data_IF_531435862677
#
_entry.id   IF_531435862677
#
_cell.length_a   1.000
_cell.length_b   1.000
_cell.length_c   1.000
_cell.angle_alpha   90.00
_cell.angle_beta   90.00
_cell.angle_gamma   90.00
#
_symmetry.space_group_name_H-M   'P 1'
#
loop_
_entity.id
_entity.type
_entity.pdbx_description
1 polymer ?
#
# COMPACT_ATOMS: atom_id res chain seq x y z
N UNK A 1 -10.20 -28.68 1.97
CA UNK A 1 -11.21 -27.95 1.11
C UNK A 1 -10.58 -26.48 1.27
N UNK A 2 -10.08 -25.86 2.21
CA UNK A 2 -9.84 -24.09 2.25
C UNK A 2 -8.08 -24.22 1.32
N UNK A 3 -7.31 -25.01 1.86
CA UNK A 3 -6.02 -25.21 1.60
C UNK A 3 -5.94 -25.26 0.17
N UNK A 4 -6.81 -26.30 -0.50
CA UNK A 4 -6.50 -26.35 -2.27
C UNK A 4 -7.48 -25.32 -2.73
N UNK A 5 -8.58 -24.43 -2.03
CA UNK A 5 -8.71 -23.36 -2.60
C UNK A 5 -7.95 -21.65 -2.48
N UNK A 6 -7.29 -21.85 -1.77
CA UNK A 6 -5.89 -20.60 -1.35
C UNK A 6 -4.33 -21.29 -2.78
N UNK A 7 -4.00 -22.44 -2.59
CA UNK A 7 -3.51 -22.32 -3.43
C UNK A 7 -3.66 -22.63 -4.93
N UNK A 8 -4.60 -23.17 -5.01
CA UNK A 8 -5.70 -22.61 -6.84
C UNK A 8 -5.60 -21.33 -6.96
N UNK A 9 -5.60 -20.52 -5.99
CA UNK A 9 -6.12 -19.16 -6.48
C UNK A 9 -4.44 -18.36 -6.40
N UNK A 10 -3.87 -18.45 -5.69
CA UNK A 10 -2.09 -18.08 -5.82
C UNK A 10 -1.36 -18.41 -7.10
N UNK A 11 -2.06 -20.55 -7.16
CA UNK A 11 -1.30 -20.22 -8.87
C UNK A 11 -1.89 -19.64 -9.69
N UNK A 12 -3.33 -19.49 -9.66
CA UNK A 12 -3.88 -18.72 -11.18
C UNK A 12 -3.29 -17.09 -10.46
N UNK A 13 -3.49 -16.78 -9.68
CA UNK A 13 -2.46 -15.18 -9.99
C UNK A 13 -1.51 -14.85 -10.78
N UNK A 14 -0.95 -16.39 -10.10
CA UNK A 14 0.70 -15.96 -10.90
C UNK A 14 0.81 -16.73 -12.22
N UNK A 15 0.12 -17.33 -12.61
CA UNK A 15 -0.17 -17.52 -13.87
C UNK A 15 -0.60 -16.14 -14.89
N UNK A 16 -1.99 -15.52 -14.39
CA UNK A 16 -1.94 -14.49 -15.05
C UNK A 16 -1.00 -13.19 -14.87
N UNK A 17 -0.86 -12.64 -13.53
CA UNK A 17 0.38 -12.39 -13.74
C UNK A 17 1.53 -12.19 -14.65
N UNK A 18 2.27 -13.35 -14.78
CA UNK A 18 2.99 -14.21 -15.48
C UNK A 18 2.65 -14.05 -17.16
N UNK A 19 1.28 -14.19 -17.57
CA UNK A 19 0.89 -13.60 -18.91
C UNK A 19 1.22 -12.23 -19.25
N UNK A 20 0.76 -11.50 -18.31
CA UNK A 20 0.74 -9.86 -18.43
C UNK A 20 2.73 -9.66 -18.23
N UNK A 21 3.26 -10.09 -17.51
CA UNK A 21 4.32 -9.50 -17.46
C UNK A 21 5.17 -10.06 -19.26
N UNK A 22 4.76 -11.23 -19.65
CA UNK A 22 5.30 -11.49 -20.74
C UNK A 22 4.88 -10.50 -22.17
N UNK A 23 3.76 -9.97 -21.75
CA UNK A 23 3.10 -9.20 -22.85
C UNK A 23 3.81 -7.61 -22.81
N UNK A 24 3.65 -7.46 -21.30
CA UNK A 24 4.74 -6.12 -21.28
C UNK A 24 6.17 -6.52 -21.93
N UNK A 25 6.89 -7.28 -21.56
CA UNK A 25 8.02 -7.32 -22.15
C UNK A 25 8.14 -7.69 -23.79
N UNK A 26 7.10 -7.68 -24.35
CA UNK A 26 6.87 -7.87 -25.98
C UNK A 26 6.96 -6.41 -26.38
N UNK A 27 6.84 -4.90 -25.50
CA UNK A 27 6.65 -4.04 -25.92
C UNK A 27 7.59 -3.15 -25.09
N UNK A 28 8.84 -3.61 -24.76
CA UNK A 28 10.12 -3.26 -23.98
C UNK A 28 10.44 -1.56 -23.71
N UNK A 29 10.18 -0.94 -24.82
CA UNK A 29 10.78 0.03 -24.82
C UNK A 29 9.57 0.84 -24.33
N UNK A 30 8.23 0.84 -24.40
CA UNK A 30 7.09 1.56 -23.90
C UNK A 30 6.86 1.12 -22.57
N UNK A 31 7.66 -0.05 -21.95
CA UNK A 31 7.66 -0.64 -20.32
C UNK A 31 8.86 0.65 -19.84
N UNK A 32 9.44 0.61 -20.32
CA UNK A 32 10.42 1.45 -20.02
C UNK A 32 10.27 3.22 -19.81
N UNK A 33 10.06 3.62 -20.83
CA UNK A 33 9.08 5.13 -20.66
C UNK A 33 9.02 5.12 -19.77
N UNK A 34 7.71 4.53 -19.91
CA UNK A 34 6.42 4.65 -18.80
C UNK A 34 6.70 4.21 -17.12
N UNK A 35 7.72 3.39 -17.41
CA UNK A 35 8.36 3.45 -15.73
C UNK A 35 9.17 4.10 -15.54
N UNK A 36 10.24 4.67 -16.40
CA UNK A 36 11.16 5.98 -15.78
C UNK A 36 10.37 7.43 -15.80
N UNK A 37 9.11 7.41 -16.52
CA UNK A 37 7.87 8.12 -16.27
C UNK A 37 7.39 8.40 -14.48
N UNK A 38 7.43 7.05 -14.34
CA UNK A 38 6.27 6.90 -13.37
C UNK A 38 7.45 7.11 -11.61
N UNK A 39 8.95 6.70 -12.26
CA UNK A 39 9.88 6.86 -11.24
C UNK A 39 9.88 8.58 -11.24
N UNK A 40 10.15 9.12 -12.68
CA UNK A 40 10.26 10.57 -12.14
C UNK A 40 9.16 11.21 -11.86
N UNK A 41 7.77 11.30 -12.03
CA UNK A 41 6.71 11.72 -11.35
C UNK A 41 7.10 11.86 -9.69
N UNK A 42 7.21 10.16 -9.55
CA UNK A 42 7.51 10.01 -8.22
C UNK A 42 8.19 10.77 -7.05
N UNK A 43 9.72 10.65 -7.53
CA UNK A 43 11.54 10.93 -7.71
C UNK A 43 10.58 12.60 -7.75
N UNK A 44 9.80 13.65 -8.01
CA UNK A 44 9.74 15.07 -7.78
C UNK A 44 9.02 15.02 -7.09
N UNK A 45 8.06 14.60 -6.05
CA UNK A 45 7.50 14.62 -4.75
C UNK A 45 8.49 14.67 -3.85
N UNK A 46 9.35 13.62 -3.73
CA UNK A 46 10.65 13.47 -2.59
C UNK A 46 11.39 14.68 -2.95
N UNK A 47 11.89 15.81 -4.15
CA UNK A 47 12.46 16.75 -4.59
C UNK A 47 11.46 18.18 -4.08
N UNK A 48 10.46 17.72 -4.31
CA UNK A 48 9.60 19.06 -3.82
C UNK A 48 9.93 19.03 -2.15
N UNK A 49 9.86 17.88 -1.91
CA UNK A 49 9.84 17.62 0.40
C UNK A 49 11.53 18.16 0.28
N UNK A 50 12.60 17.86 -0.22
CA UNK A 50 13.70 17.79 -0.39
C UNK A 50 14.59 19.57 -0.61
N UNK A 51 13.71 19.82 -1.45
CA UNK A 51 13.83 21.84 -1.65
C UNK A 51 13.16 22.63 -0.39
N UNK A 52 11.89 21.84 0.29
CA UNK A 52 11.74 22.67 1.46
C UNK A 52 12.43 22.60 2.74
N UNK A 53 13.48 21.56 2.90
CA UNK A 53 14.58 21.64 3.63
C UNK A 53 15.53 22.16 3.32
N UNK A 54 15.80 22.99 2.57
CA UNK A 54 16.93 24.31 2.16
C UNK A 54 16.43 25.14 2.74
N UNK A 55 14.82 25.63 3.19
CA UNK A 55 14.88 26.68 3.51
C UNK A 55 14.32 26.27 5.42
N UNK A 56 13.95 25.34 5.91
CA UNK A 56 14.05 24.29 6.88
C UNK A 56 14.64 23.62 7.53
N UNK A 57 15.40 23.75 8.45
CA UNK A 57 16.05 22.91 9.30
C UNK A 57 15.29 21.94 9.62
N UNK A 58 14.60 21.73 10.01
CA UNK A 58 13.52 20.74 10.57
C UNK A 58 11.74 20.79 10.25
N UNK A 59 11.31 20.05 10.54
CA UNK A 59 9.59 19.79 10.14
C UNK A 59 9.65 18.94 10.91
N UNK A 60 8.44 19.62 12.16
CA UNK A 60 8.26 18.86 13.18
C UNK A 60 9.32 18.23 14.20
N UNK A 61 10.26 18.58 14.30
CA UNK A 61 11.25 17.86 14.93
C UNK A 61 12.06 17.12 13.85
N UNK A 62 11.78 16.65 12.78
CA UNK A 62 12.25 15.66 12.27
C UNK A 62 13.30 16.41 10.94
N UNK A 63 14.40 15.65 10.83
CA UNK A 63 15.45 16.01 9.49
C UNK A 63 15.39 15.59 8.51
N UNK A 64 15.56 15.80 7.12
CA UNK A 64 15.51 15.43 5.93
C UNK A 64 15.73 13.77 5.70
N UNK A 65 16.69 13.45 6.53
CA UNK A 65 17.34 11.84 6.73
C UNK A 65 16.08 11.01 7.32
N UNK A 66 15.41 12.00 8.25
CA UNK A 66 14.15 10.56 9.15
C UNK A 66 12.84 11.06 8.28
N UNK A 67 12.72 12.17 7.43
CA UNK A 67 11.60 11.87 6.43
C UNK A 67 11.75 11.02 5.36
N UNK A 68 13.38 11.31 4.86
CA UNK A 68 13.56 10.10 3.98
C UNK A 68 13.38 8.67 3.80
N UNK A 69 13.24 8.94 5.04
CA UNK A 69 12.90 7.04 5.78
C UNK A 69 11.34 6.76 5.92
N UNK A 70 10.75 7.89 6.41
CA UNK A 70 9.33 7.57 6.38
C UNK A 70 8.85 7.67 4.94
N UNK A 71 9.29 8.43 4.16
CA UNK A 71 9.00 8.82 2.88
C UNK A 71 9.32 6.97 1.91
N UNK A 72 10.63 6.74 2.28
CA UNK A 72 10.55 5.31 1.60
C UNK A 72 10.15 4.04 2.13
N UNK A 73 10.03 3.75 3.25
CA UNK A 73 9.33 2.84 4.00
C UNK A 73 7.73 2.78 3.43
N UNK A 74 7.23 4.16 3.32
CA UNK A 74 5.73 4.45 3.34
C UNK A 74 5.45 3.82 1.78
N UNK A 75 6.77 4.30 0.69
CA UNK A 75 6.31 4.12 -0.74
C UNK A 75 6.91 2.42 -1.40
N UNK A 76 7.99 2.02 -0.27
CA UNK A 76 8.30 0.38 -0.33
C UNK A 76 6.91 -0.38 -0.06
N UNK A 77 6.36 0.21 1.19
CA UNK A 77 5.13 -0.78 1.47
C UNK A 77 3.43 -0.68 0.69
N UNK A 78 3.48 0.49 0.00
CA UNK A 78 2.44 1.19 -0.63
C UNK A 78 2.57 0.57 -2.00
N UNK A 79 3.96 0.21 -2.58
CA UNK A 79 4.52 -0.09 -3.56
C UNK A 79 4.13 -1.30 -3.78
N UNK A 80 4.31 -1.95 -2.87
CA UNK A 80 3.57 -4.04 -2.85
C UNK A 80 2.72 -3.84 -2.79
N UNK A 81 1.89 -3.43 -2.34
CA UNK A 81 0.44 -3.44 -1.75
C UNK A 81 -0.63 -2.87 -3.28
N UNK A 82 -0.03 -1.81 -4.03
CA UNK A 82 -0.49 -1.41 -4.89
C UNK A 82 0.16 -2.27 -6.51
N UNK A 83 0.84 -3.00 -6.29
CA UNK A 83 1.83 -4.02 -7.35
C UNK A 83 1.11 -5.09 -7.59
N UNK A 84 0.63 -5.71 -6.34
CA UNK A 84 -0.39 -6.74 -6.37
C UNK A 84 -1.87 -6.34 -6.12
N UNK A 85 -1.99 -5.51 -5.60
CA UNK A 85 -3.72 -6.00 -5.64
C UNK A 85 -4.19 -4.02 -6.22
N UNK A 86 -3.50 -3.49 -6.76
CA UNK A 86 -4.02 -1.68 -6.90
C UNK A 86 -4.86 -1.76 -8.18
N UNK A 87 -5.70 -2.73 -8.86
CA UNK A 87 -6.05 -2.90 -9.70
C UNK A 87 -7.93 -3.21 -9.34
N UNK A 88 -7.96 -3.58 -7.90
CA UNK A 88 -9.14 -3.72 -7.01
C UNK A 88 -9.96 -2.44 -7.27
N UNK A 89 -9.22 -1.16 -7.33
CA UNK A 89 -10.01 0.35 -7.50
C UNK A 89 -10.67 0.11 -9.06
N UNK A 90 -10.60 -0.72 -10.16
CA UNK A 90 -11.64 -0.81 -11.13
C UNK A 90 -12.40 -1.67 -11.12
N UNK A 91 -12.79 -2.26 -9.59
CA UNK A 91 -13.85 -3.53 -10.07
C UNK A 91 -15.03 -2.34 -10.24
N UNK A 92 -15.30 -1.32 -9.67
CA UNK A 92 -16.42 -0.68 -9.97
C UNK A 92 -17.30 -0.80 -11.65
N UNK A 93 -15.84 -0.16 -12.47
CA UNK A 93 -16.33 -0.13 -13.80
C UNK A 93 -16.30 -1.43 -14.22
N UNK A 94 -15.45 -2.70 -13.83
CA UNK A 94 -16.23 -3.99 -14.34
C UNK A 94 -17.53 -4.32 -13.95
N UNK A 95 -18.01 -3.92 -12.81
CA UNK A 95 -19.34 -3.97 -12.52
C UNK A 95 -20.43 -3.23 -13.40
N UNK A 96 -19.89 -1.81 -13.80
CA UNK A 96 -21.07 -1.23 -14.38
C UNK A 96 -21.04 -2.00 -15.98
N UNK A 97 -20.11 -2.06 -16.03
CA UNK A 97 -19.43 -2.65 -17.72
C UNK A 97 -20.49 -3.85 -18.34
N UNK A 98 -20.94 -4.41 -16.97
CA UNK A 98 -21.00 -6.12 -17.15
C UNK A 98 -20.24 -7.30 -16.87
N UNK A 99 -18.79 -6.30 -17.56
CA UNK A 99 -17.43 -7.27 -17.80
C UNK A 99 -17.23 -8.28 -16.10
N UNK A 100 -17.98 -7.87 -15.43
CA UNK A 100 -18.09 -9.35 -13.93
C UNK A 100 -18.41 -10.42 -14.17
N UNK A 101 -19.35 -10.73 -15.00
CA UNK A 101 -19.95 -12.16 -15.05
C UNK A 101 -18.99 -12.89 -15.98
N UNK A 102 -18.04 -12.24 -16.77
CA UNK A 102 -17.24 -12.99 -17.32
C UNK A 102 -15.97 -13.99 -16.05
N UNK A 103 -16.21 -13.07 -14.89
CA UNK A 103 -15.10 -13.99 -14.36
C UNK A 103 -16.05 -14.64 -13.75
N UNK A 104 -16.97 -14.38 -12.96
CA UNK A 104 -18.27 -15.58 -12.20
C UNK A 104 -18.06 -17.21 -13.02
N UNK A 105 -18.37 -16.91 -14.23
CA UNK A 105 -17.99 -18.53 -14.89
C UNK A 105 -17.00 -19.11 -14.72
N UNK A 106 -15.91 -18.30 -14.33
CA UNK A 106 -14.09 -19.11 -14.22
C UNK A 106 -13.95 -20.16 -13.21
N UNK A 107 -13.44 -21.00 -13.03
CA UNK A 107 -13.07 -22.19 -11.90
C UNK A 107 -12.46 -21.37 -11.16
N UNK A 108 -11.98 -20.16 -11.51
CA UNK A 108 -10.64 -19.57 -10.56
C UNK A 108 -11.11 -18.31 -9.41
N UNK A 109 -10.92 -18.18 -8.24
CA UNK A 109 -11.21 -17.06 -7.47
C UNK A 109 -11.05 -16.18 -7.66
N UNK A 110 -12.56 -15.54 -7.55
CA UNK A 110 -12.78 -13.82 -8.17
C UNK A 110 -11.19 -12.67 -7.84
N UNK A 111 -11.06 -12.57 -6.64
CA UNK A 111 -10.17 -12.17 -5.52
C UNK A 111 -9.07 -12.06 -6.79
N UNK A 112 -8.46 -13.05 -6.96
CA UNK A 112 -6.94 -13.70 -7.59
C UNK A 112 -7.38 -12.91 -8.96
N UNK A 113 -8.25 -12.88 -9.65
CA UNK A 113 -8.26 -12.88 -11.13
C UNK A 113 -8.99 -11.21 -11.32
N UNK A 114 -9.32 -10.38 -10.54
CA UNK A 114 -9.55 -9.40 -10.30
C UNK A 114 -7.89 -8.63 -9.76
N UNK A 115 -7.34 -9.00 -8.43
CA UNK A 115 -6.11 -8.71 -8.45
C UNK A 115 -4.99 -8.88 -9.39
N UNK A 116 -5.73 -10.04 -10.42
CA UNK A 116 -4.14 -10.34 -11.62
C UNK A 116 -4.74 -9.56 -12.60
N UNK A 117 -5.37 -8.61 -13.08
CA UNK A 117 -6.08 -8.05 -14.09
C UNK A 117 -5.27 -6.69 -14.30
N UNK A 118 -4.52 -7.05 -15.56
CA UNK A 118 -3.89 -5.74 -16.02
C UNK A 118 -2.77 -5.41 -15.14
N UNK A 119 -2.41 -6.74 -14.43
CA UNK A 119 -0.76 -6.65 -14.01
C UNK A 119 0.03 -5.17 -14.41
N UNK A 120 0.59 -4.20 -14.04
CA UNK A 120 0.90 -2.91 -14.03
C UNK A 120 2.62 -3.27 -14.07
N UNK A 121 4.08 -3.78 -14.19
CA UNK A 121 5.16 -3.74 -13.91
C UNK A 121 5.35 -2.08 -13.94
N UNK A 122 5.01 -1.32 -13.92
CA UNK A 122 5.43 0.44 -14.13
C UNK A 122 5.46 0.32 -12.87
N UNK A 123 5.05 -0.39 -11.85
CA UNK A 123 4.47 0.01 -10.36
C UNK A 123 5.77 -0.18 -9.54
N UNK A 124 6.41 -1.13 -9.93
CA UNK A 124 7.87 -1.45 -9.57
C UNK A 124 8.80 0.16 -9.20
N UNK A 125 8.41 1.02 -10.47
CA UNK A 125 9.43 2.13 -10.27
C UNK A 125 9.04 3.26 -8.77
N UNK A 126 7.92 2.83 -7.83
CA UNK A 126 7.52 3.18 -6.51
C UNK A 126 8.37 2.67 -5.86
N UNK A 127 8.42 1.32 -6.04
CA UNK A 127 9.02 0.21 -5.29
C UNK A 127 10.41 0.95 -5.79
N UNK A 128 11.37 0.79 -6.20
CA UNK A 128 12.80 0.86 -6.26
C UNK A 128 13.32 2.34 -6.28
N UNK A 129 11.96 3.37 -6.41
CA UNK A 129 12.47 4.97 -5.84
C UNK A 129 12.39 4.48 -4.11
N UNK A 130 11.41 4.13 -3.93
CA UNK A 130 11.32 4.07 -1.96
C UNK A 130 11.93 3.35 -1.33
N UNK A 131 12.61 2.01 -2.08
CA UNK A 131 14.08 1.33 -1.79
C UNK A 131 15.29 2.25 -1.67
N UNK A 132 15.51 2.74 -3.05
CA UNK A 132 16.98 3.89 -3.25
C UNK A 132 17.09 4.68 -1.42
N UNK A 133 15.93 5.60 -1.76
CA UNK A 133 15.28 6.72 -0.79
C UNK A 133 15.67 6.17 0.79
N UNK A 134 15.07 4.73 1.16
CA UNK A 134 15.36 4.33 2.43
C UNK A 134 17.05 3.83 2.61
N UNK A 135 17.33 3.32 0.99
CA UNK A 135 18.75 3.16 1.50
C UNK A 135 19.54 4.35 1.90
N UNK A 136 19.70 5.23 1.01
CA UNK A 136 20.23 6.75 1.01
C UNK A 136 20.11 7.07 2.62
N UNK A 137 18.91 6.85 2.86
CA UNK A 137 18.06 7.91 4.47
C UNK A 137 18.88 6.63 5.38
N UNK A 138 19.08 5.72 5.62
CA UNK A 138 19.93 4.47 6.22
C UNK A 138 21.35 4.37 6.54
N UNK A 139 21.60 4.96 5.35
CA UNK A 139 23.26 5.62 5.09
C UNK A 139 23.71 6.55 5.92
N UNK A 140 22.84 7.67 6.31
CA UNK A 140 23.21 8.84 7.15
C UNK A 140 22.64 9.34 8.30
N UNK A 141 21.31 7.96 8.58
CA UNK A 141 20.98 7.98 9.88
C UNK A 141 21.94 7.35 10.44
N UNK A 142 21.72 7.61 12.26
CA UNK A 142 22.63 6.89 13.15
C UNK A 142 21.58 6.37 13.98
N UNK A 143 21.31 5.34 13.44
CA UNK A 143 20.53 4.36 14.25
C UNK A 143 21.09 3.67 15.30
N UNK A 144 21.09 3.42 16.64
CA UNK A 144 21.32 1.98 17.62
C UNK A 144 20.99 1.09 17.04
N UNK A 145 21.30 0.42 16.21
CA UNK A 145 21.19 -0.91 15.74
C UNK A 145 20.85 -2.33 16.49
N UNK A 146 19.60 -1.94 17.30
CA UNK A 146 19.26 -3.55 18.17
C UNK A 146 18.57 -4.48 17.61
N UNK A 147 18.98 -6.01 17.98
CA UNK A 147 17.73 -6.63 17.37
C UNK A 147 16.75 -6.83 17.48
N UNK A 148 15.90 -6.08 17.97
CA UNK A 148 14.57 -5.59 17.74
C UNK A 148 14.42 -4.99 16.58
N UNK A 149 15.65 -3.56 16.35
CA UNK A 149 14.91 -2.20 15.36
C UNK A 149 14.72 -3.44 14.42
N UNK A 150 16.31 -4.35 13.72
CA UNK A 150 16.63 -5.13 12.60
C UNK A 150 14.91 -6.15 12.18
N UNK A 151 14.65 -6.54 13.25
CA UNK A 151 13.82 -7.38 13.05
C UNK A 151 12.49 -6.77 12.81
N UNK A 152 12.39 -5.37 13.08
CA UNK A 152 11.09 -4.69 12.95
C UNK A 152 10.97 -4.01 11.77
N UNK A 153 12.27 -3.68 11.07
CA UNK A 153 12.15 -3.00 9.77
C UNK A 153 11.55 -3.79 8.74
N UNK A 154 12.03 -5.38 8.57
CA UNK A 154 11.34 -6.26 7.34
C UNK A 154 9.97 -6.35 7.68
N UNK A 155 9.33 -6.42 9.07
CA UNK A 155 8.16 -6.79 9.40
C UNK A 155 7.22 -5.60 9.50
N UNK A 156 8.36 -4.46 9.47
CA UNK A 156 7.21 -2.92 9.38
C UNK A 156 6.94 -2.56 7.52
N UNK A 157 7.65 -3.18 6.69
CA UNK A 157 7.10 -3.01 5.31
C UNK A 157 6.39 -4.01 4.87
N UNK A 158 6.31 -5.51 5.39
CA UNK A 158 5.58 -6.48 4.78
C UNK A 158 4.18 -6.12 5.95
N UNK A 159 4.01 -5.85 7.18
CA UNK A 159 2.54 -5.40 7.95
C UNK A 159 2.22 -3.91 7.22
N UNK A 160 2.62 -2.90 6.84
CA UNK A 160 2.46 -2.01 5.92
C UNK A 160 1.99 -2.67 4.57
N UNK A 161 2.61 -3.11 3.74
CA UNK A 161 1.90 -3.57 2.64
C UNK A 161 0.64 -4.73 3.02
N UNK A 162 0.45 -5.60 3.84
CA UNK A 162 -0.38 -6.22 3.96
C UNK A 162 -1.78 -5.01 4.16
N UNK A 163 -1.54 -4.23 5.43
CA UNK A 163 -2.66 -2.92 5.23
C UNK A 163 -2.72 -2.11 4.57
N UNK A 164 -2.24 -1.64 3.36
CA UNK A 164 -2.71 -1.15 2.79
C UNK A 164 -3.32 -1.79 1.27
N UNK A 165 -2.76 -3.22 1.12
CA UNK A 165 -3.75 -4.14 0.41
C UNK A 165 -4.79 -4.69 0.78
N UNK A 166 -5.17 -4.66 1.70
CA UNK A 166 -6.86 -4.54 3.03
C UNK A 166 -6.96 -3.91 2.39
N UNK A 167 -7.18 -2.40 2.21
CA UNK A 167 -7.56 -1.13 1.92
C UNK A 167 -7.81 -1.11 0.58
N UNK A 168 -6.54 -1.77 -0.13
CA UNK A 168 -6.78 -1.69 -2.14
C UNK A 168 -8.41 -3.22 -1.75
N UNK A 169 -8.44 -3.93 -1.00
CA UNK A 169 -9.57 -5.07 -1.50
C UNK A 169 -10.60 -4.20 -0.41
N UNK A 170 -10.81 -3.82 -0.11
CA UNK A 170 -12.28 -2.89 1.31
C UNK A 170 -13.00 -1.92 0.24
N UNK A 171 -11.78 -0.86 -0.47
CA UNK A 171 -12.24 -0.33 -1.44
C UNK A 171 -13.22 -0.95 -2.92
N UNK A 172 -12.40 -2.45 -3.36
CA UNK A 172 -12.79 -2.56 -4.15
C UNK A 172 -13.82 -3.20 -3.66
N UNK A 173 -14.15 -4.15 -2.81
CA UNK A 173 -15.58 -4.49 -1.88
C UNK A 173 -16.50 -3.65 -1.90
N UNK A 174 -16.03 -2.55 -1.67
CA UNK A 174 -17.32 -1.19 -1.45
C UNK A 174 -17.53 -1.00 -3.00
N UNK A 175 -16.91 -0.61 -3.73
CA UNK A 175 -17.73 -0.62 -5.25
C UNK A 175 -18.79 -1.54 -5.77
N UNK A 176 -18.86 -2.64 -5.11
CA UNK A 176 -19.96 -3.49 -4.97
C UNK A 176 -21.56 -2.86 -4.74
N UNK A 177 -21.43 -2.13 -3.76
CA UNK A 177 -22.47 -1.16 -3.69
C UNK A 177 -22.86 -0.11 -4.19
N UNK A 178 -21.46 0.64 -4.13
CA UNK A 178 -21.14 2.06 -4.90
C UNK A 178 -20.43 2.22 -5.61
N UNK A 179 -20.96 2.24 -7.25
CA UNK A 179 -20.21 1.80 -8.40
C UNK A 179 -19.12 2.59 -8.81
N UNK A 180 -19.38 3.61 -7.96
CA UNK A 180 -18.44 4.88 -8.46
C UNK A 180 -17.90 5.52 -7.41
N UNK A 181 -17.51 4.68 -6.39
CA UNK A 181 -16.69 4.46 -4.73
C UNK A 181 -15.23 4.35 -5.53
N UNK A 182 -14.71 4.69 -6.55
CA UNK A 182 -13.34 4.27 -6.57
C UNK A 182 -12.42 5.94 -5.25
N UNK A 183 -12.84 6.97 -5.81
CA UNK A 183 -12.35 8.05 -5.03
C UNK A 183 -12.24 7.74 -3.59
N UNK A 184 -13.52 7.72 -3.08
CA UNK A 184 -13.12 6.91 -1.54
C UNK A 184 -11.72 6.09 -1.16
N UNK A 185 -12.15 5.14 -2.04
CA UNK A 185 -10.69 4.33 -1.96
C UNK A 185 -9.50 4.66 -1.74
N UNK A 186 -9.50 6.10 -2.97
CA UNK A 186 -8.10 6.81 -3.33
C UNK A 186 -7.63 7.33 -2.58
N UNK A 187 -8.92 7.88 -1.74
CA UNK A 187 -7.95 9.04 -0.55
C UNK A 187 -7.54 8.13 0.34
N UNK A 188 -8.05 6.20 0.91
CA UNK A 188 -7.23 5.88 2.26
C UNK A 188 -6.35 5.59 1.42
N UNK A 189 -6.04 5.19 0.05
CA UNK A 189 -4.98 4.86 -0.36
C UNK A 189 -4.04 5.86 -0.78
N UNK A 190 -3.95 6.28 -1.72
CA UNK A 190 -3.07 7.43 -1.96
C UNK A 190 -2.88 8.42 -1.19
N UNK A 191 -4.01 9.06 -0.99
CA UNK A 191 -4.40 10.14 0.24
C UNK A 191 -3.39 9.58 1.56
N UNK A 192 -3.65 8.15 2.31
CA UNK A 192 -2.61 8.06 2.92
C UNK A 192 -1.46 7.89 2.54
N UNK A 193 -0.65 7.50 1.86
CA UNK A 193 0.22 7.20 1.35
C UNK A 193 0.71 8.62 2.06
N UNK A 194 0.35 9.78 1.21
CA UNK A 194 0.90 11.28 1.26
C UNK A 194 0.58 11.31 2.71
N UNK A 195 -0.03 10.86 3.29
CA UNK A 195 0.12 11.74 4.89
C UNK A 195 1.07 10.97 5.80
N UNK A 196 1.46 9.68 5.56
CA UNK A 196 2.60 9.00 6.33
C UNK A 196 4.24 9.54 5.32
N UNK A 197 3.96 9.29 4.39
CA UNK A 197 5.28 10.39 3.70
C UNK A 197 6.06 11.87 4.42
N UNK A 198 5.03 12.63 5.28
CA UNK A 198 5.00 13.47 6.61
C UNK A 198 5.28 12.85 7.98
N UNK A 199 5.96 13.74 8.64
CA UNK A 199 6.21 13.21 10.59
C UNK A 199 5.15 13.75 11.14
N UNK A 200 4.70 12.29 11.83
CA UNK A 200 3.05 12.33 12.74
C UNK A 200 3.12 13.65 13.87
N UNK A 201 4.81 14.52 13.71
CA UNK A 201 4.33 15.71 15.01
C UNK A 201 3.94 16.84 13.98
N UNK A 202 3.54 16.58 12.57
CA UNK A 202 2.91 18.18 12.02
C UNK A 202 1.50 18.19 11.83
N UNK A 203 1.28 17.10 12.11
CA UNK A 203 -0.56 16.35 12.42
C UNK A 203 -1.43 16.92 13.60
N UNK A 204 -2.64 17.59 13.68
CA UNK A 204 -3.44 17.29 14.68
C UNK A 204 -3.64 15.70 15.43
N UNK A 205 -3.83 16.15 16.91
CA UNK A 205 -4.06 14.46 17.34
C UNK A 205 -5.61 14.14 17.28
N UNK A 206 -6.61 14.46 16.61
CA UNK A 206 -7.52 14.17 16.19
C UNK A 206 -7.21 13.03 15.14
N UNK A 207 -6.57 13.54 14.11
CA UNK A 207 -6.24 13.16 12.60
C UNK A 207 -5.44 11.91 13.49
N UNK A 208 -4.25 12.00 14.21
CA UNK A 208 -3.75 10.91 14.28
C UNK A 208 -4.12 10.33 15.39
N UNK A 209 -5.62 10.56 15.62
CA UNK A 209 -6.12 8.95 16.63
C UNK A 209 -6.72 8.63 15.57
N UNK A 210 -7.50 9.17 14.58
CA UNK A 210 -8.08 9.38 14.02
C UNK A 210 -7.26 7.24 12.63
N UNK A 211 -6.39 7.98 12.40
CA UNK A 211 -5.34 7.24 11.43
C UNK A 211 -4.66 5.93 12.44
N UNK A 212 -4.51 6.15 13.64
CA UNK A 212 -3.67 4.94 14.73
C UNK A 212 -5.18 4.42 14.95
N UNK A 213 -6.42 4.57 15.16
CA UNK A 213 -7.41 3.94 16.00
C UNK A 213 -8.91 3.59 15.06
N UNK A 214 -9.43 4.19 14.15
CA UNK A 214 -9.56 3.71 12.88
C UNK A 214 -9.75 3.40 11.88
N UNK A 215 -8.88 4.11 10.75
CA UNK A 215 -7.85 3.33 9.73
C UNK A 215 -6.84 3.42 9.97
N UNK A 216 -6.42 2.34 10.32
CA UNK A 216 -4.74 1.75 10.85
C UNK A 216 -3.61 1.67 10.60
N UNK A 217 -3.56 3.24 10.13
CA UNK A 217 -2.62 3.34 9.20
C UNK A 217 -1.08 3.57 9.90
N UNK A 218 -1.30 4.55 10.90
CA UNK A 218 -0.17 4.91 11.80
C UNK A 218 1.02 3.68 12.28
N UNK A 219 0.08 2.31 11.70
CA UNK A 219 1.35 1.11 11.82
C UNK A 219 1.50 0.60 10.47
N UNK A 220 1.34 1.09 9.50
CA UNK A 220 2.03 0.97 8.05
C UNK A 220 3.47 1.37 8.12
N UNK A 221 3.76 2.76 9.08
CA UNK A 221 4.68 3.09 8.86
C UNK A 221 5.17 4.22 10.18
N UNK A 222 4.83 4.82 10.03
CA UNK A 222 4.46 5.91 11.72
C UNK A 222 4.93 5.27 13.41
N UNK A 223 3.84 4.11 13.77
CA UNK A 223 5.05 3.72 15.08
C UNK A 223 5.62 2.99 15.05
N UNK A 224 5.92 1.91 13.86
CA UNK A 224 7.43 1.27 13.92
C UNK A 224 8.55 1.98 13.15
N UNK A 225 8.22 3.06 12.70
CA UNK A 225 9.13 3.80 12.18
C UNK A 225 9.92 4.85 13.83
N UNK A 226 9.00 5.14 14.70
CA UNK A 226 8.87 6.54 15.63
C UNK A 226 9.94 5.54 16.58
N UNK A 227 9.92 4.37 17.15
CA UNK A 227 10.33 3.17 17.56
C UNK A 227 11.99 2.54 16.93
N UNK A 228 12.28 3.38 15.68
CA UNK A 228 13.80 2.46 15.10
C UNK A 228 14.02 3.61 15.07
N UNK A 229 14.00 4.56 15.07
CA UNK A 229 13.91 6.49 14.86
C UNK A 229 14.76 6.99 16.29
N UNK A 230 13.92 6.05 17.37
CA UNK A 230 14.18 6.47 19.06
C UNK A 230 13.67 7.57 19.23
N UNK A 231 11.97 7.92 18.31
CA UNK A 231 11.47 9.15 18.87
C UNK A 231 10.30 8.49 19.71
N UNK A 232 9.68 9.62 20.37
CA UNK A 232 8.51 9.60 21.15
C UNK A 232 7.47 9.66 20.34
N UNK A 233 6.54 8.77 20.51
CA UNK A 233 5.11 8.98 20.22
C UNK A 233 3.84 10.09 20.24
N UNK A 234 3.65 11.30 19.40
CA UNK A 234 2.77 12.72 19.60
C UNK A 234 1.90 12.35 20.83
N UNK A 235 0.85 11.06 20.67
CA UNK A 235 -0.03 10.63 21.18
C UNK A 235 0.44 9.94 22.59
N UNK A 236 1.58 10.20 22.91
CA UNK A 236 2.38 9.45 24.13
C UNK A 236 2.09 8.02 24.29
N UNK A 237 1.74 6.82 23.07
CA UNK A 237 1.71 5.57 23.05
C UNK A 237 2.92 4.45 23.25
N UNK A 238 3.14 3.71 23.77
CA UNK A 238 4.45 3.24 24.06
C UNK A 238 4.76 2.77 22.70
N UNK A 239 6.73 3.05 23.23
CA UNK A 239 7.30 2.39 21.98
C UNK A 239 7.31 1.33 21.25
N UNK A 240 6.92 0.27 22.35
CA UNK A 240 6.99 -0.87 21.70
C UNK A 240 5.29 -0.97 20.51
N UNK A 241 4.82 -0.36 20.78
CA UNK A 241 2.93 -0.81 19.94
C UNK A 241 3.39 -0.72 18.33
N UNK A 242 4.59 -0.35 18.31
CA UNK A 242 4.85 -0.47 16.41
C UNK A 242 4.61 -1.95 16.12
N UNK A 243 5.27 -2.87 17.33
CA UNK A 243 4.97 -4.07 17.14
C UNK A 243 4.02 -5.07 17.01
N UNK A 244 2.87 -4.24 17.33
CA UNK A 244 1.63 -4.82 16.57
C UNK A 244 0.96 -4.61 14.92
N UNK A 245 2.39 -4.22 14.38
CA UNK A 245 2.16 -3.82 12.86
C UNK A 245 1.10 -5.29 12.40
N UNK A 246 2.00 -6.43 12.38
CA UNK A 246 1.90 -7.72 11.94
C UNK A 246 0.04 -8.13 12.97
N UNK A 247 -0.30 -7.89 13.72
CA UNK A 247 -1.78 -8.20 14.21
C UNK A 247 -2.81 -7.23 13.79
N UNK A 248 -2.16 -5.91 13.72
CA UNK A 248 -3.19 -5.16 12.85
C UNK A 248 -3.25 -5.35 11.42
N UNK A 249 -2.13 -5.77 10.79
CA UNK A 249 -2.37 -6.41 9.52
C UNK A 249 -3.18 -7.69 9.16
N UNK A 250 -3.09 -8.07 10.11
CA UNK A 250 -3.84 -9.78 10.27
C UNK A 250 -5.42 -9.24 10.36
N UNK A 251 -5.94 -8.61 11.39
CA UNK A 251 -6.88 -7.69 11.36
C UNK A 251 -7.26 -7.19 10.30
N UNK A 252 -6.71 -6.21 9.57
CA UNK A 252 -7.45 -5.37 8.73
C UNK A 252 -7.71 -6.46 7.40
N UNK A 253 -6.96 -7.45 7.24
CA UNK A 253 -6.98 -8.53 6.19
C UNK A 253 -8.26 -9.62 6.33
N UNK A 254 -8.56 -9.73 7.61
CA UNK A 254 -9.76 -10.50 8.08
C UNK A 254 -11.14 -9.37 7.91
N UNK A 255 -11.27 -8.37 8.12
CA UNK A 255 -12.08 -6.94 7.72
C UNK A 255 -12.40 -6.67 6.25
N UNK A 256 -11.28 -6.85 5.90
CA UNK A 256 -11.03 -6.69 3.86
C UNK A 256 -11.75 -8.07 3.30
N UNK A 257 -11.42 -9.50 4.00
CA UNK A 257 -11.78 -10.61 3.31
C UNK A 257 -13.56 -10.72 3.64
N UNK A 258 -13.63 -10.64 4.73
CA UNK A 258 -15.22 -10.71 5.18
C UNK A 258 -16.06 -9.59 4.17
N UNK A 259 -15.74 -8.41 4.07
CA UNK A 259 -16.57 -7.45 3.20
C UNK A 259 -16.35 -7.50 1.73
N UNK A 260 -14.98 -8.75 1.71
CA UNK A 260 -15.52 -8.92 -0.13
C UNK A 260 -16.07 -10.15 -0.41
N UNK A 261 -16.27 -10.67 0.62
CA UNK A 261 -17.28 -12.19 0.75
C UNK A 261 -18.52 -11.46 0.67
N UNK A 262 -19.32 -10.24 1.27
CA UNK A 262 -20.25 -9.87 1.41
C UNK A 262 -20.66 -8.93 0.37
N UNK A 263 -19.57 -8.04 -0.12
CA UNK A 263 -19.90 -7.55 -1.35
C UNK A 263 -20.06 -8.43 -2.93
N UNK A 264 -19.23 -9.43 -2.64
CA UNK A 264 -19.43 -10.42 -3.88
C UNK A 264 -21.17 -11.38 -4.07
N UNK A 265 -21.73 -11.55 -2.71
CA UNK A 265 -22.94 -12.17 -1.82
C UNK A 265 -24.04 -10.87 -2.72
N UNK A 266 -23.94 -9.42 -2.77
CA UNK A 266 -24.51 -8.82 -2.74
C UNK A 266 -24.61 -8.04 -4.36
N UNK A 267 -23.70 -8.28 -5.06
CA UNK A 267 -23.56 -8.67 -6.47
C UNK A 267 -25.08 -9.12 -7.25
N UNK A 268 -25.28 -8.48 -8.09
CA UNK A 268 -26.59 -8.51 -9.18
C UNK A 268 -26.02 -8.20 -10.43
N UNK A 269 -25.84 -8.97 -11.17
CA UNK A 269 -25.68 -8.78 -12.59
C UNK A 269 -26.70 -7.85 -13.31
N UNK A 270 -26.00 -7.57 -14.33
CA UNK A 270 -26.66 -5.99 -14.69
C UNK A 270 -27.34 -6.44 -15.76
N UNK A 271 -27.34 -7.61 -15.81
CA UNK A 271 -28.36 -7.96 -17.09
C UNK A 271 -28.57 -7.94 -18.32
N UNK A 272 -27.13 -7.18 -19.20
CA UNK A 272 -26.71 -7.10 -20.25
C UNK A 272 -26.36 -8.23 -21.55
#
# INVERSE_FOLDING_TARGET
>A
MAESAVSSGLRAYVLIVGMWVRSTMAYRTSFLIMTLGNLLATGLDFVAIALMFTHIGQLGGFTLDEVAFLYGTTSVAFGLADLTLGTMGRLGQRVRDGTMDTLLVRPVPILAQVAADRFALRRLGRITQGAVLLGWSLSRLDIDWTVDRVLLMPVMLLSGGAIFGALFVLGGAFQFWAKDASEVQNAFTFGGTTLLEYPPTVFGKELLRGVTFVIPLAFVNWLPALHILGRPDPLGLPARIGFAAPLVACGCCAVAGLAWRAGLRAYQSTGS
#
